data_IF_420693272170
#
_entry.id   IF_420693272170
#
_cell.length_a   1.000
_cell.length_b   1.000
_cell.length_c   1.000
_cell.angle_alpha   90.00
_cell.angle_beta   90.00
_cell.angle_gamma   90.00
#
_symmetry.space_group_name_H-M   'P 1'
#
loop_
_entity.id
_entity.type
_entity.pdbx_description
1 polymer ?
#
# COMPACT_ATOMS: atom_id res chain seq x y z
N UNK A 1 -11.20 12.60 9.50
CA UNK A 1 -11.55 11.97 8.25
C UNK A 1 -10.64 10.78 7.95
N UNK A 2 -11.14 9.18 7.31
CA UNK A 2 -9.82 7.96 7.20
C UNK A 2 -9.47 8.03 5.88
N UNK A 3 -8.33 8.27 5.68
CA UNK A 3 -7.49 8.91 3.99
C UNK A 3 -8.28 7.04 3.44
N UNK A 4 -8.11 5.86 3.95
CA UNK A 4 -8.36 4.73 3.33
C UNK A 4 -9.95 4.32 3.02
N UNK A 5 -11.18 5.08 4.01
CA UNK A 5 -12.01 4.87 4.00
C UNK A 5 -13.06 6.07 4.16
N UNK A 6 -13.30 7.22 3.33
CA UNK A 6 -14.10 8.48 3.36
C UNK A 6 -15.48 8.45 4.18
N UNK A 7 -16.04 7.22 4.24
CA UNK A 7 -16.89 6.46 4.68
C UNK A 7 -16.51 6.63 6.87
N UNK A 8 -15.80 6.07 7.00
CA UNK A 8 -15.33 6.31 8.17
C UNK A 8 -14.87 7.86 8.86
N UNK A 9 -15.46 7.51 9.95
CA UNK A 9 -15.27 8.90 11.02
C UNK A 9 -14.23 8.37 11.97
N UNK A 10 -13.10 8.83 12.10
CA UNK A 10 -12.20 8.34 13.04
C UNK A 10 -11.45 9.60 13.67
N UNK A 11 -11.12 9.41 14.76
CA UNK A 11 -9.76 10.49 15.61
C UNK A 11 -8.79 10.16 15.21
N UNK A 12 -8.19 8.93 14.58
CA UNK A 12 -6.61 8.37 14.53
C UNK A 12 -7.03 7.65 12.75
N UNK A 13 -6.10 8.68 12.38
CA UNK A 13 -6.47 8.52 10.29
C UNK A 13 -5.85 7.11 10.01
N UNK A 14 -5.90 5.80 10.93
CA UNK A 14 -5.32 4.42 10.67
C UNK A 14 -6.27 3.35 11.59
N UNK A 15 -6.46 2.37 10.52
CA UNK A 15 -6.69 1.05 11.40
C UNK A 15 -6.33 0.73 12.76
N UNK A 16 -6.50 -0.25 13.73
CA UNK A 16 -5.95 -1.38 14.87
C UNK A 16 -5.40 -2.14 14.31
N UNK A 17 -3.79 -1.86 13.51
CA UNK A 17 -3.04 -2.87 13.75
C UNK A 17 -2.38 -4.16 14.46
N UNK A 18 -2.45 -3.28 15.91
CA UNK A 18 -1.89 -4.16 16.98
C UNK A 18 -1.94 -5.24 17.61
N UNK A 19 -3.42 -5.92 17.04
CA UNK A 19 -3.54 -7.71 17.25
C UNK A 19 -2.43 -8.08 16.40
N UNK A 20 -2.66 -7.72 14.97
CA UNK A 20 -1.14 -8.37 14.03
C UNK A 20 -0.04 -8.28 14.41
N UNK A 21 0.03 -7.16 15.17
CA UNK A 21 2.38 -6.95 15.41
C UNK A 21 2.24 -7.35 16.86
N UNK A 22 0.96 -7.65 17.58
CA UNK A 22 1.40 -8.39 18.88
C UNK A 22 1.16 -9.99 18.19
N UNK A 23 0.40 -10.26 17.56
CA UNK A 23 0.67 -11.89 16.92
C UNK A 23 1.99 -12.33 16.35
N UNK A 24 2.44 -11.07 15.45
CA UNK A 24 3.57 -11.99 14.31
C UNK A 24 4.56 -11.29 15.10
N UNK A 25 4.78 -10.91 16.62
CA UNK A 25 5.98 -10.89 17.71
C UNK A 25 6.21 -11.99 18.49
N UNK A 26 4.82 -12.51 18.36
CA UNK A 26 4.75 -14.17 19.46
C UNK A 26 6.19 -14.77 19.36
N UNK A 27 6.74 -15.55 20.27
CA UNK A 27 8.34 -16.17 20.04
C UNK A 27 8.05 -17.63 19.01
N UNK A 28 6.89 -18.01 19.52
CA UNK A 28 6.48 -18.96 18.91
C UNK A 28 5.91 -18.87 17.38
N UNK A 29 5.45 -17.94 17.07
CA UNK A 29 4.84 -17.47 15.50
C UNK A 29 6.43 -17.20 15.03
N UNK A 30 7.34 -16.15 14.81
CA UNK A 30 8.64 -16.55 14.57
C UNK A 30 9.62 -17.46 14.90
N UNK A 31 9.37 -17.86 15.52
CA UNK A 31 10.51 -19.88 15.49
C UNK A 31 9.32 -20.77 14.19
N UNK A 32 8.14 -20.14 13.98
CA UNK A 32 7.17 -21.38 13.23
C UNK A 32 8.01 -20.43 11.95
N UNK A 33 7.72 -18.97 11.80
CA UNK A 33 8.06 -18.77 10.31
C UNK A 33 9.84 -18.44 10.02
N UNK A 34 10.48 -18.81 11.23
CA UNK A 34 11.87 -18.84 10.97
C UNK A 34 12.70 -17.74 10.78
N UNK A 35 12.22 -16.81 11.18
CA UNK A 35 12.59 -15.16 11.37
C UNK A 35 13.64 -15.04 12.30
N UNK A 36 13.77 -15.77 12.85
CA UNK A 36 14.83 -15.19 14.13
C UNK A 36 13.92 -14.43 15.08
N UNK A 37 14.93 -13.82 15.96
CA UNK A 37 15.00 -12.34 16.98
C UNK A 37 14.19 -11.18 15.92
N UNK A 38 14.03 -11.50 14.96
CA UNK A 38 13.51 -10.21 13.90
C UNK A 38 12.43 -9.80 14.64
N UNK A 39 12.15 -8.13 14.74
CA UNK A 39 10.79 -7.84 15.23
C UNK A 39 10.14 -7.39 14.29
N UNK A 40 9.03 -7.34 14.00
CA UNK A 40 8.19 -7.36 12.90
C UNK A 40 7.54 -5.53 13.68
N UNK A 41 7.26 -5.01 12.49
CA UNK A 41 7.09 -3.60 12.68
C UNK A 41 6.18 -3.68 11.23
N UNK A 42 4.72 -2.69 11.11
CA UNK A 42 4.17 -2.53 10.37
C UNK A 42 4.21 -1.74 8.75
N UNK A 43 4.83 -0.85 9.41
CA UNK A 43 5.37 0.15 8.63
C UNK A 43 7.18 1.18 8.63
N UNK A 44 7.83 0.78 8.30
CA UNK A 44 9.27 1.06 8.41
C UNK A 44 9.24 2.93 8.23
N UNK A 45 9.44 3.46 9.53
CA UNK A 45 9.86 4.95 8.83
C UNK A 45 10.94 5.52 8.12
N UNK A 46 12.22 4.44 8.38
CA UNK A 46 13.41 4.54 8.12
C UNK A 46 13.53 4.18 6.69
N UNK A 47 12.92 3.25 6.05
CA UNK A 47 12.62 2.91 5.05
C UNK A 47 11.39 3.82 3.70
N UNK A 48 10.50 4.52 4.33
CA UNK A 48 9.86 5.41 4.20
C UNK A 48 10.67 6.44 4.06
N UNK A 49 11.14 7.12 4.76
CA UNK A 49 12.03 8.16 4.30
C UNK A 49 13.87 7.92 3.48
N UNK A 50 14.12 7.04 3.46
CA UNK A 50 14.78 6.99 2.04
C UNK A 50 14.37 6.50 0.84
N UNK A 51 12.95 6.37 0.68
CA UNK A 51 12.40 6.46 -0.51
C UNK A 51 11.54 7.70 -1.09
N UNK A 52 11.78 8.68 -0.58
CA UNK A 52 10.59 10.15 -0.34
C UNK A 52 10.64 10.34 -1.92
N UNK A 53 12.32 10.53 -2.35
CA UNK A 53 12.31 11.15 -3.63
C UNK A 53 11.74 10.38 -5.06
N UNK A 54 11.39 9.15 -4.74
CA UNK A 54 10.63 8.26 -5.65
C UNK A 54 8.92 9.24 -5.56
N UNK A 55 8.83 9.12 -4.53
CA UNK A 55 7.49 9.56 -4.43
C UNK A 55 6.60 10.35 -6.17
N UNK A 56 7.04 11.38 -6.54
CA UNK A 56 6.98 12.01 -7.61
C UNK A 56 7.61 11.91 -9.05
N UNK A 57 7.79 10.44 -8.78
CA UNK A 57 8.57 9.90 -10.33
C UNK A 57 7.33 9.48 -10.97
N UNK A 58 7.25 10.14 -12.43
CA UNK A 58 5.64 9.29 -13.64
C UNK A 58 6.03 7.99 -14.13
N UNK A 59 5.44 7.19 -13.02
CA UNK A 59 5.85 5.31 -13.44
C UNK A 59 4.53 5.12 -14.64
N UNK A 60 3.56 6.15 -14.44
CA UNK A 60 2.81 5.41 -15.25
C UNK A 60 2.98 5.33 -17.26
N UNK A 61 3.85 5.80 -17.27
CA UNK A 61 4.69 5.61 -18.64
C UNK A 61 5.30 4.96 -19.08
N UNK A 62 5.58 3.68 -18.48
CA UNK A 62 6.22 2.45 -18.34
C UNK A 62 4.81 1.29 -19.01
N UNK A 63 3.81 2.00 -18.66
CA UNK A 63 2.46 0.82 -18.86
C UNK A 63 2.30 0.64 -20.10
N UNK A 64 2.40 1.72 -20.98
CA UNK A 64 2.22 1.14 -22.84
C UNK A 64 3.22 0.12 -22.77
N UNK A 65 4.46 0.22 -22.91
CA UNK A 65 5.40 -1.01 -23.67
C UNK A 65 4.99 -2.07 -22.61
N UNK A 66 4.49 -2.44 -21.50
CA UNK A 66 4.35 -3.69 -20.94
C UNK A 66 2.90 -4.54 -21.36
N UNK A 67 1.79 -3.42 -22.28
CA UNK A 67 1.29 -3.73 -22.78
C UNK A 67 1.02 -4.24 -24.07
N UNK A 68 2.28 -3.47 -25.34
CA UNK A 68 2.68 -3.94 -26.53
C UNK A 68 3.51 -5.32 -26.24
N UNK A 69 4.09 -5.65 -25.38
CA UNK A 69 5.01 -6.83 -24.66
C UNK A 69 4.19 -8.24 -24.64
N UNK A 70 2.71 -7.41 -24.82
CA UNK A 70 1.35 -9.08 -24.43
C UNK A 70 0.95 -9.04 -22.88
N UNK A 71 1.76 -7.86 -22.30
CA UNK A 71 1.21 -8.37 -21.17
C UNK A 71 -0.35 -7.76 -20.21
N UNK A 72 -1.25 -8.53 -19.72
CA UNK A 72 -2.29 -8.24 -19.28
C UNK A 72 -2.46 -7.54 -17.90
N UNK A 73 -2.99 -6.00 -18.17
CA UNK A 73 -2.98 -5.72 -17.17
C UNK A 73 -4.55 -5.36 -16.39
N UNK A 74 -4.79 -5.43 -15.35
CA UNK A 74 -6.07 -5.24 -14.43
C UNK A 74 -5.95 -3.79 -13.38
N UNK A 75 -6.59 -3.01 -13.70
CA UNK A 75 -6.46 -1.77 -12.43
C UNK A 75 -7.87 -1.88 -11.82
N UNK A 76 -7.57 -1.52 -10.53
CA UNK A 76 -8.14 -1.93 -9.99
C UNK A 76 -8.77 -0.95 -8.41
N UNK A 77 -9.86 -0.14 -8.64
CA UNK A 77 -9.62 0.84 -7.00
C UNK A 77 -11.13 0.88 -6.30
N UNK A 78 -11.00 1.11 -5.37
CA UNK A 78 -11.87 1.15 -3.90
C UNK A 78 -12.73 2.36 -4.26
N UNK A 79 -13.93 2.83 -4.63
CA UNK A 79 -14.93 3.82 -4.35
C UNK A 79 -14.74 4.85 -3.24
N UNK A 80 -14.09 4.32 -2.12
CA UNK A 80 -14.83 5.11 -1.06
C UNK A 80 -12.65 5.32 -0.65
N UNK A 81 -11.95 4.94 -1.06
CA UNK A 81 -10.44 5.23 -0.64
C UNK A 81 -10.34 6.54 -1.33
N UNK A 82 -9.83 7.63 -0.54
CA UNK A 82 -9.13 8.69 -0.80
C UNK A 82 -7.70 8.70 -1.17
N UNK A 83 -6.95 8.23 -0.34
CA UNK A 83 -5.44 8.39 -0.88
C UNK A 83 -5.05 7.95 -2.10
N UNK A 84 -5.87 6.16 -2.74
CA UNK A 84 -5.82 6.40 -3.76
C UNK A 84 -7.27 6.44 -4.43
N UNK A 85 -7.86 7.64 -5.21
CA UNK A 85 -8.94 6.89 -5.53
C UNK A 85 -9.34 6.91 -6.62
N UNK A 86 -10.56 6.17 -7.02
CA UNK A 86 -10.65 5.74 -8.36
C UNK A 86 -10.43 6.66 -9.77
N UNK A 87 -10.83 7.51 -9.27
CA UNK A 87 -10.99 8.88 -10.55
C UNK A 87 -9.78 8.92 -10.90
N UNK A 88 -8.50 9.23 -10.31
CA UNK A 88 -6.98 8.97 -10.66
C UNK A 88 -6.52 8.02 -11.46
N UNK A 89 -7.08 6.94 -11.26
CA UNK A 89 -6.91 5.42 -11.76
C UNK A 89 -7.37 5.37 -12.80
N UNK A 90 -8.91 5.69 -13.32
CA UNK A 90 -9.28 6.05 -14.50
C UNK A 90 -8.82 7.31 -15.46
N UNK A 91 -8.66 8.16 -15.16
CA UNK A 91 -8.07 9.34 -15.59
C UNK A 91 -6.63 9.08 -16.26
N UNK A 92 -5.88 8.90 -15.33
CA UNK A 92 -4.31 8.55 -15.57
C UNK A 92 -4.53 6.94 -16.87
N UNK A 93 -4.90 5.94 -16.29
CA UNK A 93 -4.53 5.09 -16.87
C UNK A 93 -5.34 4.28 -17.87
N UNK A 94 -6.56 4.81 -17.51
CA UNK A 94 -8.33 4.08 -18.70
C UNK A 94 -8.19 4.82 -19.83
N UNK A 95 -7.86 6.51 -19.56
CA UNK A 95 -8.44 7.27 -20.70
C UNK A 95 -7.46 8.00 -21.20
N UNK A 96 -6.05 7.75 -21.17
CA UNK A 96 -4.83 8.46 -21.07
C UNK A 96 -4.15 7.05 -22.37
#
# INVERSE_FOLDING_TARGET
MQDYDIRKESEDHLYDFSNMETFLNLKTVREALGVGDLEFISCSGTVYNAMLEDWMKNLEVGIPALLEDGIKLLVYAGEYDLICNWLDSLERIVLN
#
